data_IF_388987195510
#
_entry.id   IF_388987195510
#
_cell.length_a   1.000
_cell.length_b   1.000
_cell.length_c   1.000
_cell.angle_alpha   90.00
_cell.angle_beta   90.00
_cell.angle_gamma   90.00
#
_symmetry.space_group_name_H-M   'P 1'
#
loop_
_entity.id
_entity.type
_entity.pdbx_description
1 polymer ?
#
# COMPACT_ATOMS: atom_id res chain seq x y z
N UNK A 1 17.46 32.42 37.29
CA UNK A 1 16.81 31.17 37.04
C UNK A 1 15.39 31.62 36.26
N UNK A 2 15.19 30.61 35.21
CA UNK A 2 14.20 31.27 34.09
C UNK A 2 13.02 29.65 34.49
N UNK A 3 12.11 30.15 34.25
CA UNK A 3 11.11 29.09 34.88
C UNK A 3 10.32 28.59 33.24
N UNK A 4 10.76 27.44 33.16
CA UNK A 4 10.38 26.59 32.34
C UNK A 4 9.16 26.30 32.36
N UNK A 5 8.13 26.40 31.23
CA UNK A 5 6.76 26.12 31.10
C UNK A 5 6.65 24.65 30.74
N UNK A 6 5.83 23.75 30.58
CA UNK A 6 5.83 22.48 30.49
C UNK A 6 4.76 22.78 29.25
N UNK A 7 5.24 21.53 28.10
CA UNK A 7 4.82 21.55 26.98
C UNK A 7 3.78 21.27 26.94
N UNK A 8 2.56 21.43 25.90
CA UNK A 8 1.26 20.62 26.22
C UNK A 8 1.50 19.68 24.89
N UNK A 9 0.68 18.36 25.16
CA UNK A 9 0.63 17.31 24.44
C UNK A 9 0.21 17.34 22.88
N UNK A 10 0.74 17.13 22.13
CA UNK A 10 0.77 17.56 20.57
C UNK A 10 -0.75 16.47 20.48
N UNK A 11 -1.29 17.55 20.03
CA UNK A 11 -3.28 17.23 19.00
C UNK A 11 -3.15 16.02 18.44
N UNK A 12 -4.47 15.38 18.31
CA UNK A 12 -4.69 14.23 17.35
C UNK A 12 -4.25 13.88 15.91
N UNK A 13 -3.41 12.69 15.70
CA UNK A 13 -3.32 12.71 14.32
C UNK A 13 -5.09 12.13 14.10
N UNK A 14 -5.61 12.95 12.66
CA UNK A 14 -6.70 12.89 11.83
C UNK A 14 -7.26 11.10 12.11
N UNK A 15 -8.38 10.84 12.56
CA UNK A 15 -8.72 9.53 12.02
C UNK A 15 -9.30 9.54 10.90
N UNK A 16 -8.66 8.69 10.15
CA UNK A 16 -9.06 8.32 8.51
C UNK A 16 -10.72 7.77 8.38
N UNK A 17 -11.32 8.77 7.56
CA UNK A 17 -12.81 8.23 6.91
C UNK A 17 -13.34 6.32 7.29
N UNK A 18 -13.70 5.80 8.39
CA UNK A 18 -14.08 4.66 8.08
C UNK A 18 -14.98 4.85 7.26
N UNK A 19 -15.15 4.60 5.64
CA UNK A 19 -16.19 3.94 4.99
C UNK A 19 -16.96 3.25 6.17
N UNK A 20 -18.50 3.27 5.99
CA UNK A 20 -19.02 2.25 6.52
C UNK A 20 -19.57 0.89 5.39
N UNK A 21 -18.23 0.05 5.72
CA UNK A 21 -18.12 -1.13 5.29
C UNK A 21 -19.56 -2.18 4.75
N UNK A 22 -20.50 -1.92 5.57
CA UNK A 22 -21.41 -3.15 5.26
C UNK A 22 -22.36 -2.39 4.51
N UNK A 23 -22.52 -1.11 4.35
CA UNK A 23 -23.16 -0.17 3.32
C UNK A 23 -22.83 -0.36 2.18
N UNK A 24 -21.17 -0.15 1.68
CA UNK A 24 -20.84 -0.23 0.97
C UNK A 24 -20.49 -1.33 -0.02
N UNK A 25 -20.72 -2.43 0.99
CA UNK A 25 -21.02 -3.93 0.49
C UNK A 25 -21.60 -4.55 0.07
N UNK A 26 -23.37 -4.10 0.34
CA UNK A 26 -24.32 -3.98 0.20
C UNK A 26 -24.76 -3.54 -1.20
N UNK A 27 -24.57 -2.61 -1.14
CA UNK A 27 -24.50 -1.38 -2.54
C UNK A 27 -23.59 -1.89 -3.89
N UNK A 28 -22.48 -2.43 -3.90
CA UNK A 28 -21.30 -2.97 -4.56
C UNK A 28 -21.86 -4.56 -4.92
N UNK A 29 -23.09 -4.89 -4.18
CA UNK A 29 -23.63 -6.82 -4.38
C UNK A 29 -24.38 -6.74 -5.46
N UNK A 30 -25.08 -5.38 -5.21
CA UNK A 30 -26.40 -5.66 -5.98
C UNK A 30 -26.23 -4.83 -7.64
N UNK A 31 -25.03 -3.86 -7.62
CA UNK A 31 -24.32 -3.66 -9.09
C UNK A 31 -23.98 -5.10 -9.78
N UNK A 32 -22.92 -5.55 -9.28
CA UNK A 32 -22.30 -6.82 -10.09
C UNK A 32 -22.88 -8.44 -10.36
N UNK A 33 -24.30 -8.55 -10.17
CA UNK A 33 -25.13 -9.57 -9.96
C UNK A 33 -25.28 -9.87 -11.46
N UNK A 34 -24.87 -9.10 -12.88
CA UNK A 34 -25.86 -8.73 -13.85
C UNK A 34 -24.84 -9.61 -15.10
N UNK A 35 -23.58 -9.59 -14.98
CA UNK A 35 -22.91 -10.24 -16.33
C UNK A 35 -21.34 -10.62 -15.96
N UNK A 36 -20.99 -11.33 -15.12
CA UNK A 36 -20.12 -12.22 -15.17
C UNK A 36 -19.89 -13.73 -14.10
N UNK A 37 -20.17 -14.67 -14.35
CA UNK A 37 -20.14 -14.93 -13.83
C UNK A 37 -19.83 -16.60 -14.29
N UNK A 38 -18.95 -17.08 -15.36
CA UNK A 38 -18.96 -18.35 -16.13
C UNK A 38 -17.24 -18.33 -16.17
N UNK A 39 -16.62 -16.80 -16.72
CA UNK A 39 -15.07 -16.95 -16.75
C UNK A 39 -14.26 -16.61 -16.13
N UNK A 40 -15.11 -15.92 -14.79
CA UNK A 40 -14.51 -15.15 -13.74
C UNK A 40 -14.03 -16.53 -12.38
N UNK A 41 -14.63 -17.45 -12.31
CA UNK A 41 -14.27 -18.66 -11.62
C UNK A 41 -13.33 -18.73 -11.15
N UNK A 42 -12.51 -19.10 -12.28
CA UNK A 42 -10.68 -19.32 -11.71
C UNK A 42 -9.78 -18.07 -11.84
N UNK A 43 -10.39 -16.95 -12.39
CA UNK A 43 -9.40 -15.99 -12.78
C UNK A 43 -9.42 -14.86 -11.41
N UNK A 44 -10.39 -14.80 -10.40
CA UNK A 44 -9.91 -14.30 -9.49
C UNK A 44 -9.20 -14.92 -8.25
N UNK A 45 -8.91 -16.15 -7.67
CA UNK A 45 -8.25 -16.98 -7.17
C UNK A 45 -6.88 -17.13 -8.09
N UNK A 46 -6.84 -16.99 -9.33
CA UNK A 46 -5.14 -16.84 -9.86
C UNK A 46 -4.62 -15.66 -9.79
N UNK A 47 -5.56 -14.97 -10.03
CA UNK A 47 -5.34 -13.52 -9.83
C UNK A 47 -4.64 -13.06 -8.68
N UNK A 48 -5.12 -13.29 -7.34
CA UNK A 48 -5.00 -13.27 -5.96
C UNK A 48 -3.73 -13.79 -5.53
N UNK A 49 -3.35 -15.16 -6.49
CA UNK A 49 -2.24 -16.19 -5.75
C UNK A 49 -1.10 -15.12 -6.72
N UNK A 50 -1.52 -14.74 -7.92
CA UNK A 50 -0.47 -14.19 -8.59
C UNK A 50 0.27 -12.64 -7.97
N UNK A 51 -0.79 -12.10 -7.22
CA UNK A 51 -0.66 -10.69 -6.69
C UNK A 51 0.44 -11.12 -5.37
N UNK A 52 -0.32 -12.22 -4.73
CA UNK A 52 0.85 -12.32 -3.30
C UNK A 52 1.92 -12.94 -3.55
N UNK A 53 2.32 -13.78 -4.74
CA UNK A 53 3.23 -14.07 -5.28
C UNK A 53 4.35 -13.43 -5.45
N UNK A 54 4.26 -11.62 -6.07
CA UNK A 54 4.69 -10.15 -6.47
C UNK A 54 5.15 -9.98 -4.29
N UNK A 55 5.21 -10.49 -3.32
CA UNK A 55 5.42 -10.10 -2.00
C UNK A 55 6.12 -11.19 -1.35
N UNK A 56 5.87 -12.41 -1.86
CA UNK A 56 5.89 -13.56 -1.47
C UNK A 56 7.24 -14.17 -1.72
N UNK A 57 7.17 -14.53 -3.50
CA UNK A 57 7.91 -15.43 -4.17
C UNK A 57 9.40 -14.99 -3.85
N UNK A 58 10.51 -16.11 -4.60
CA UNK A 58 11.76 -15.90 -4.00
C UNK A 58 12.13 -14.47 -5.70
N UNK A 59 11.70 -14.42 -6.95
CA UNK A 59 11.52 -13.88 -7.61
C UNK A 59 10.50 -12.62 -7.55
N UNK A 60 9.65 -12.37 -6.50
CA UNK A 60 8.80 -10.97 -6.64
C UNK A 60 9.55 -10.00 -6.84
N UNK A 61 8.99 -8.89 -7.31
CA UNK A 61 8.93 -7.85 -7.79
C UNK A 61 9.44 -6.69 -6.26
N UNK A 62 8.32 -7.05 -5.45
CA UNK A 62 8.17 -6.51 -3.66
C UNK A 62 8.93 -7.25 -2.60
N UNK A 63 9.11 -8.67 -3.06
CA UNK A 63 9.75 -9.50 -1.74
C UNK A 63 10.03 -9.17 -0.68
N UNK A 64 11.28 -8.39 -1.18
CA UNK A 64 12.68 -8.14 -0.48
C UNK A 64 12.27 -7.04 0.36
N UNK A 65 10.56 -6.08 -0.11
CA UNK A 65 10.14 -5.24 0.95
C UNK A 65 9.37 -5.66 2.06
N UNK A 66 8.22 -7.02 1.71
CA UNK A 66 7.56 -7.22 2.58
C UNK A 66 8.57 -8.64 3.59
N UNK A 67 9.55 -8.62 3.35
CA UNK A 67 9.86 -10.07 4.50
C UNK A 67 9.97 -9.61 5.35
N UNK A 68 9.63 -10.85 6.09
CA UNK A 68 9.75 -10.74 7.82
C UNK A 68 8.20 -10.18 8.44
N UNK A 69 7.01 -9.67 7.08
CA UNK A 69 6.06 -9.32 7.39
C UNK A 69 5.09 -10.45 7.99
N UNK A 70 3.94 -9.96 9.06
CA UNK A 70 3.26 -11.13 9.66
C UNK A 70 1.84 -11.41 8.51
N UNK A 71 1.59 -10.05 7.79
CA UNK A 71 0.15 -9.54 7.44
C UNK A 71 0.61 -9.97 5.78
N UNK A 72 -0.18 -11.22 5.16
CA UNK A 72 -0.25 -11.40 4.03
C UNK A 72 -0.36 -9.93 2.99
N UNK A 73 0.18 -10.04 2.29
CA UNK A 73 0.02 -8.82 1.16
C UNK A 73 0.27 -9.53 0.04
N UNK A 74 -1.22 -9.26 -1.04
CA UNK A 74 -1.50 -9.19 -2.13
C UNK A 74 -0.98 -7.77 -2.78
N UNK A 75 -0.20 -7.71 -4.00
CA UNK A 75 0.12 -6.45 -5.03
C UNK A 75 0.91 -6.62 -5.62
N UNK A 76 0.64 -5.49 -6.43
CA UNK A 76 1.54 -5.10 -8.18
C UNK A 76 2.40 -3.65 -7.58
N UNK A 77 3.83 -3.86 -8.27
CA UNK A 77 4.40 -3.04 -8.64
C UNK A 77 3.87 -2.25 -9.86
N UNK A 78 4.46 -0.80 -10.04
CA UNK A 78 4.02 0.37 -11.13
C UNK A 78 5.02 0.87 -11.15
N UNK A 79 5.59 1.27 -12.72
CA UNK A 79 6.24 2.40 -12.94
C UNK A 79 6.01 3.56 -14.05
N UNK A 80 5.05 4.35 -13.52
CA UNK A 80 4.70 5.12 -14.89
C UNK A 80 5.83 6.18 -15.71
N UNK A 81 6.16 5.98 -16.68
CA UNK A 81 7.45 7.26 -17.47
C UNK A 81 6.52 8.46 -17.36
N UNK A 82 7.74 9.01 -17.26
CA UNK A 82 7.08 10.85 -17.29
C UNK A 82 8.38 11.37 -17.87
N UNK A 83 8.09 12.15 -19.43
CA UNK A 83 8.74 12.53 -20.21
C UNK A 83 9.80 13.49 -19.17
N UNK A 84 10.63 13.82 -19.18
CA UNK A 84 11.98 14.80 -18.97
C UNK A 84 11.78 15.16 -17.03
N UNK A 85 10.94 14.07 -16.78
CA UNK A 85 10.76 14.02 -15.29
C UNK A 85 12.02 12.21 -14.54
N UNK A 86 11.96 12.43 -13.12
CA UNK A 86 11.81 10.75 -12.59
C UNK A 86 10.38 10.30 -13.01
N UNK A 87 10.09 8.84 -13.10
CA UNK A 87 8.79 8.31 -13.34
C UNK A 87 8.17 8.35 -11.78
N UNK A 88 6.90 8.03 -12.08
CA UNK A 88 6.38 7.88 -11.01
C UNK A 88 6.20 6.60 -10.26
N UNK A 89 6.75 6.33 -8.87
CA UNK A 89 6.53 5.34 -8.14
C UNK A 89 5.43 4.74 -7.89
N UNK A 90 4.77 3.32 -8.17
CA UNK A 90 3.13 3.34 -7.96
C UNK A 90 3.64 1.34 -7.12
N UNK A 91 2.15 1.12 -5.87
CA UNK A 91 2.15 0.45 -5.27
C UNK A 91 0.57 -0.03 -5.20
N UNK A 92 -0.19 -0.89 -5.85
CA UNK A 92 -1.68 -0.92 -5.83
C UNK A 92 -1.89 -2.39 -4.96
N UNK A 93 -2.44 -2.43 -4.20
CA UNK A 93 -2.80 -3.90 -3.19
C UNK A 93 -4.06 -4.21 -2.10
N UNK A 94 -3.85 -5.14 -1.72
CA UNK A 94 -4.93 -6.05 -0.58
C UNK A 94 -4.09 -6.51 0.95
N UNK A 95 -4.72 -6.21 1.94
CA UNK A 95 -4.56 -7.12 2.66
C UNK A 95 -5.38 -7.51 3.42
N UNK A 96 -5.25 -8.72 4.60
CA UNK A 96 -4.92 -9.84 4.16
C UNK A 96 -4.95 -10.03 2.86
N UNK A 97 -3.66 -10.97 2.48
CA UNK A 97 -4.64 -11.80 1.08
C UNK A 97 -5.25 -12.43 0.26
N UNK A 98 -5.75 -13.58 1.83
CA UNK A 98 -6.52 -14.38 1.80
C UNK A 98 -8.31 -13.90 2.35
N UNK A 99 -8.50 -12.72 2.89
CA UNK A 99 -9.79 -12.43 3.67
C UNK A 99 -9.15 -11.05 3.27
N UNK A 100 -9.31 -10.42 2.21
CA UNK A 100 -9.59 -8.95 2.23
C UNK A 100 -9.98 -8.33 2.63
N UNK A 101 -9.27 -6.70 3.54
CA UNK A 101 -10.14 -6.45 4.96
C UNK A 101 -9.60 -4.72 4.47
N UNK A 102 -8.45 -4.34 3.51
CA UNK A 102 -8.09 -3.28 3.49
C UNK A 102 -7.66 -3.45 1.75
N UNK A 103 -8.02 -2.70 1.12
CA UNK A 103 -7.43 -2.16 -0.23
C UNK A 103 -6.91 -1.01 -0.60
N UNK A 104 -6.02 -0.32 -0.99
CA UNK A 104 -4.89 0.58 -1.53
C UNK A 104 -3.92 0.75 -2.20
N UNK A 105 -4.00 2.08 -2.81
CA UNK A 105 -2.76 2.23 -3.71
C UNK A 105 -1.82 3.44 -3.22
N UNK A 106 -0.43 3.34 -3.23
CA UNK A 106 0.50 4.01 -3.02
C UNK A 106 1.58 4.77 -4.16
N UNK A 107 0.88 6.09 -4.59
CA UNK A 107 1.38 6.95 -5.42
C UNK A 107 2.07 7.96 -5.37
N UNK A 108 4.05 7.96 -5.64
CA UNK A 108 4.81 8.60 -5.59
C UNK A 108 4.98 9.38 -6.75
N UNK A 109 5.25 10.67 -6.92
CA UNK A 109 5.47 10.91 -8.24
C UNK A 109 6.84 11.86 -8.25
N UNK A 110 7.46 11.41 -9.65
CA UNK A 110 8.77 11.40 -9.50
C UNK A 110 9.67 10.60 -8.63
N UNK A 111 9.23 9.58 -8.61
CA UNK A 111 10.30 8.92 -7.93
C UNK A 111 10.74 7.10 -8.16
N UNK A 112 10.71 7.30 -9.22
CA UNK A 112 11.32 6.23 -10.16
C UNK A 112 10.50 5.06 -9.53
N UNK A 113 10.78 3.55 -9.50
CA UNK A 113 10.32 2.19 -9.48
C UNK A 113 9.43 2.39 -8.59
N UNK A 114 8.48 1.50 -8.60
CA UNK A 114 7.42 0.72 -8.06
C UNK A 114 7.79 0.29 -6.74
N UNK A 115 8.84 -0.53 -7.05
CA UNK A 115 9.67 -1.68 -5.75
C UNK A 115 10.20 -1.15 -4.67
N UNK A 116 10.86 0.29 -5.10
CA UNK A 116 12.14 0.79 -4.63
C UNK A 116 11.03 1.64 -3.42
N UNK A 117 10.55 2.60 -3.94
CA UNK A 117 9.80 3.61 -3.08
C UNK A 117 8.34 3.21 -2.56
N UNK A 118 7.46 2.83 -3.47
CA UNK A 118 5.51 2.53 -3.26
C UNK A 118 6.28 1.43 -2.69
N UNK A 119 6.53 0.03 -2.52
CA UNK A 119 5.91 -0.64 -2.28
C UNK A 119 6.58 -0.87 -0.90
N UNK A 120 7.92 -0.21 0.19
CA UNK A 120 7.95 0.00 1.47
C UNK A 120 6.77 0.87 1.95
N UNK A 121 6.52 2.09 1.47
CA UNK A 121 5.40 2.80 1.72
C UNK A 121 3.85 2.11 2.03
N UNK A 122 3.72 1.27 0.99
CA UNK A 122 3.02 0.49 1.31
C UNK A 122 2.76 -0.64 2.10
N UNK A 123 4.32 -1.24 2.73
CA UNK A 123 4.03 -2.03 3.74
C UNK A 123 3.59 -1.32 5.09
N UNK A 124 4.47 -0.05 5.14
CA UNK A 124 3.76 0.59 6.39
C UNK A 124 2.27 0.97 6.58
N UNK A 125 1.64 1.49 5.45
CA UNK A 125 0.40 1.56 5.42
C UNK A 125 -0.17 0.50 6.11
N UNK A 126 0.22 -1.07 5.45
CA UNK A 126 -0.33 -2.09 5.99
C UNK A 126 -0.57 -2.57 7.67
N UNK A 127 0.93 -2.20 8.21
CA UNK A 127 1.39 -1.88 9.26
C UNK A 127 0.83 -1.39 10.38
N UNK A 128 0.46 0.34 10.04
CA UNK A 128 -0.26 1.21 10.46
C UNK A 128 -2.09 0.43 10.48
N UNK A 129 -2.58 0.40 9.61
CA UNK A 129 -3.86 -0.53 9.38
C UNK A 129 -3.84 -1.51 10.79
N UNK A 130 -3.10 -2.78 10.90
CA UNK A 130 -2.86 -3.69 12.18
C UNK A 130 -2.26 -3.17 13.37
N UNK A 131 -1.90 -2.00 13.31
CA UNK A 131 -1.51 -1.50 14.24
C UNK A 131 -0.06 -1.97 14.81
N UNK A 132 1.03 -2.30 13.70
CA UNK A 132 2.25 -3.24 14.02
C UNK A 132 3.20 -2.17 13.72
N UNK A 133 4.67 -2.27 14.98
CA UNK A 133 5.69 -1.48 14.40
C UNK A 133 5.88 -1.18 12.72
N UNK A 134 5.99 -0.10 12.66
CA UNK A 134 6.65 0.52 11.52
C UNK A 134 7.68 -0.04 11.13
N UNK A 135 8.09 -0.43 10.09
CA UNK A 135 9.44 -1.11 9.47
C UNK A 135 10.13 -0.05 8.57
N UNK A 136 11.00 0.66 9.05
CA UNK A 136 11.81 2.14 8.70
C UNK A 136 11.92 1.76 7.21
N UNK A 137 11.71 2.91 6.41
CA UNK A 137 12.22 3.08 5.25
C UNK A 137 13.36 2.62 4.76
N UNK A 138 13.43 2.20 3.81
CA UNK A 138 15.09 1.95 3.24
C UNK A 138 15.51 3.54 2.88
N UNK A 139 17.29 3.97 2.85
CA UNK A 139 17.35 4.86 2.38
C UNK A 139 17.02 5.37 1.14
N UNK A 140 17.01 4.32 0.13
CA UNK A 140 16.45 4.76 -1.27
C UNK A 140 14.69 4.81 -1.91
N UNK A 141 14.12 4.59 -0.87
CA UNK A 141 12.57 5.39 -0.68
C UNK A 141 12.38 6.42 0.05
N UNK A 142 13.54 7.31 0.53
CA UNK A 142 13.82 8.59 0.69
C UNK A 142 12.92 9.24 -0.45
N UNK A 143 12.66 10.63 -0.72
CA UNK A 143 12.76 11.38 -1.63
C UNK A 143 14.24 11.92 -1.51
N UNK A 144 14.84 11.88 -2.75
CA UNK A 144 15.62 12.95 -2.52
C UNK A 144 16.00 14.12 -2.70
N UNK A 145 16.55 14.97 -1.55
CA UNK A 145 16.67 16.44 -1.80
C UNK A 145 16.33 17.12 -2.95
N UNK A 146 15.63 17.56 -3.52
CA UNK A 146 15.80 18.64 -4.45
C UNK A 146 16.49 19.21 -4.52
N UNK A 147 18.33 19.66 -4.85
CA UNK A 147 19.07 20.55 -5.07
C UNK A 147 18.53 21.89 -5.39
N UNK A 148 18.43 22.46 -4.19
CA UNK A 148 18.12 24.21 -4.32
C UNK A 148 18.96 24.92 -5.32
N UNK A 149 18.52 25.37 -6.16
CA UNK A 149 18.74 26.48 -6.71
C UNK A 149 20.13 27.70 -6.24
#
# INVERSE_FOLDING_TARGET
>A
AVPTTPAAPAAGAPAWPRADAAATAARQRATVSGARQDKDRWAAPVAREALARVTTAPIGTATHRFLGMSIPVAGKTGTAENPGKEPHSWFAGFAPADNPQIAFAVVVENAGEGSTVAAPMARQVVEAYFGLPLTPLPPEALPTPTPQP
#
